data_IF_594264984751
#
_entry.id   IF_594264984751
#
_cell.length_a   1.000
_cell.length_b   1.000
_cell.length_c   1.000
_cell.angle_alpha   90.00
_cell.angle_beta   90.00
_cell.angle_gamma   90.00
#
_symmetry.space_group_name_H-M   'P 1'
#
loop_
_entity.id
_entity.type
_entity.pdbx_description
1 polymer ?
#
# COMPACT_ATOMS: atom_id res chain seq x y z
N UNK A 1 -16.93 17.53 16.77
CA UNK A 1 -15.62 17.70 16.54
C UNK A 1 -15.24 15.79 16.12
N UNK A 2 -16.16 14.98 16.42
CA UNK A 2 -16.04 13.80 16.11
C UNK A 2 -15.82 13.13 15.10
N UNK A 3 -16.04 13.81 13.64
CA UNK A 3 -15.69 13.47 12.67
C UNK A 3 -14.28 13.84 11.88
N UNK A 4 -13.57 14.30 12.85
CA UNK A 4 -12.25 14.55 12.54
C UNK A 4 -11.47 13.42 13.13
N UNK A 5 -11.86 13.22 13.81
CA UNK A 5 -10.83 11.94 14.83
C UNK A 5 -11.29 10.52 13.89
N UNK A 6 -12.18 10.57 13.29
CA UNK A 6 -12.74 8.94 12.54
C UNK A 6 -11.45 8.96 11.53
N UNK A 7 -11.44 10.48 10.46
CA UNK A 7 -10.93 10.44 9.37
C UNK A 7 -9.32 10.11 9.83
N UNK A 8 -8.79 10.96 10.91
CA UNK A 8 -7.20 10.29 11.56
C UNK A 8 -7.11 8.82 11.57
N UNK A 9 -8.08 8.21 12.29
CA UNK A 9 -8.29 6.94 12.63
C UNK A 9 -7.68 5.96 11.24
N UNK A 10 -8.76 6.28 10.19
CA UNK A 10 -8.99 5.77 8.69
C UNK A 10 -7.86 6.11 7.94
N UNK A 11 -7.23 7.23 8.26
CA UNK A 11 -5.95 7.97 7.51
C UNK A 11 -4.36 6.42 8.31
N UNK A 12 -4.71 6.71 9.81
CA UNK A 12 -3.71 5.87 9.98
C UNK A 12 -3.40 4.20 9.77
N UNK A 13 -4.61 3.61 9.36
CA UNK A 13 -4.63 2.61 8.27
C UNK A 13 -3.90 2.52 7.01
N UNK A 14 -4.09 3.30 6.18
CA UNK A 14 -3.21 3.92 5.04
C UNK A 14 -1.60 3.61 5.26
N UNK A 15 -1.56 4.53 6.52
CA UNK A 15 0.25 5.27 6.88
C UNK A 15 0.98 4.12 7.14
N UNK A 16 -0.12 2.85 8.12
CA UNK A 16 0.40 1.61 8.27
C UNK A 16 0.82 0.76 6.95
N UNK A 17 -0.15 0.80 5.86
CA UNK A 17 -0.25 -0.28 5.01
C UNK A 17 1.71 0.49 3.89
N UNK A 18 1.40 2.08 3.93
CA UNK A 18 2.38 2.54 2.76
C UNK A 18 3.86 2.36 3.83
N UNK A 19 3.76 2.03 5.15
CA UNK A 19 5.37 1.70 5.98
C UNK A 19 5.27 0.34 5.75
N UNK A 20 4.18 -0.78 5.43
CA UNK A 20 4.86 -1.92 5.30
C UNK A 20 5.19 -2.22 4.20
N UNK A 21 4.67 -1.45 3.06
CA UNK A 21 5.25 -1.61 1.47
C UNK A 21 6.62 -1.22 1.45
N UNK A 22 6.77 0.02 1.96
CA UNK A 22 8.00 0.66 1.98
C UNK A 22 9.14 -0.04 2.64
N UNK A 23 8.82 -0.91 3.66
CA UNK A 23 9.72 -1.67 4.21
C UNK A 23 9.84 -3.24 2.98
N UNK A 24 9.15 -3.90 2.66
CA UNK A 24 8.89 -4.76 1.25
C UNK A 24 10.06 -3.99 0.29
N UNK A 25 10.29 -2.65 0.04
CA UNK A 25 10.58 -2.24 -1.22
C UNK A 25 12.09 -2.42 -0.86
N UNK A 26 12.36 -1.89 0.63
CA UNK A 26 13.76 -1.78 0.83
C UNK A 26 14.34 -3.24 0.62
N UNK A 27 13.63 -3.96 1.29
CA UNK A 27 13.83 -5.65 1.87
C UNK A 27 14.29 -5.94 -0.06
N UNK A 28 13.29 -6.04 -0.84
CA UNK A 28 13.57 -6.05 -1.91
C UNK A 28 15.08 -5.23 -2.62
N UNK A 29 15.32 -4.55 -2.40
CA UNK A 29 16.51 -3.58 -2.86
C UNK A 29 17.89 -4.30 -2.14
N UNK A 30 17.64 -5.07 -1.16
CA UNK A 30 18.40 -5.11 -0.34
C UNK A 30 18.99 -6.77 -0.81
N UNK A 31 18.03 -7.47 -1.44
CA UNK A 31 18.25 -8.83 -1.59
C UNK A 31 19.13 -9.47 -2.97
N UNK A 32 19.22 -8.00 -3.72
CA UNK A 32 19.51 -8.55 -5.00
C UNK A 32 20.01 -9.34 -5.37
N UNK A 33 21.18 -10.40 -4.70
CA UNK A 33 22.02 -11.44 -4.88
C UNK A 33 22.19 -12.66 -3.97
N UNK A 34 21.65 -12.85 -3.15
CA UNK A 34 22.23 -14.14 -2.50
C UNK A 34 21.01 -14.25 -1.54
N UNK A 35 19.91 -13.84 -0.85
CA UNK A 35 18.79 -14.35 -0.25
C UNK A 35 17.56 -13.86 -0.52
N UNK A 36 16.63 -14.90 -0.51
CA UNK A 36 15.15 -15.08 -0.83
C UNK A 36 14.04 -14.54 0.83
N UNK A 37 14.87 -13.77 1.71
CA UNK A 37 14.08 -13.18 2.70
C UNK A 37 12.45 -12.80 2.47
N UNK A 38 12.10 -12.67 0.99
CA UNK A 38 11.08 -12.39 0.50
C UNK A 38 10.39 -13.07 -1.10
N UNK A 39 9.58 -13.55 -0.84
CA UNK A 39 9.08 -14.41 -1.83
C UNK A 39 8.03 -13.44 -2.86
N UNK A 40 7.50 -14.32 -4.09
CA UNK A 40 6.88 -13.05 -4.40
C UNK A 40 5.89 -13.60 -4.52
N UNK A 41 5.02 -14.33 -3.77
CA UNK A 41 3.99 -15.10 -2.52
C UNK A 41 3.50 -14.03 -1.42
N UNK A 42 4.64 -13.63 -0.66
CA UNK A 42 4.35 -12.40 0.28
C UNK A 42 4.09 -11.46 -0.46
N UNK A 43 5.21 -10.65 -1.89
CA UNK A 43 4.73 -9.59 -2.31
C UNK A 43 3.44 -9.47 -2.88
N UNK A 44 3.27 -10.68 -3.54
CA UNK A 44 1.77 -10.38 -4.15
C UNK A 44 0.24 -10.31 -3.20
N UNK A 45 0.41 -10.99 -2.21
CA UNK A 45 -0.36 -10.98 -0.62
C UNK A 45 -0.92 -9.83 -0.68
N UNK A 46 0.96 -9.41 0.33
CA UNK A 46 0.90 -7.85 1.13
C UNK A 46 0.35 -6.73 0.28
N UNK A 47 0.42 -7.16 -1.02
CA UNK A 47 0.05 -5.84 -2.80
C UNK A 47 -1.33 -6.15 -2.78
N UNK A 48 -2.03 -7.20 -2.88
CA UNK A 48 -3.73 -7.55 -2.74
C UNK A 48 -4.22 -7.01 -1.39
N UNK A 49 -3.62 -7.39 -0.20
CA UNK A 49 -4.56 -7.35 1.09
C UNK A 49 -4.60 -5.62 0.57
N UNK A 50 -2.98 -4.95 1.16
CA UNK A 50 -3.15 -3.66 1.24
C UNK A 50 -3.90 -2.60 0.39
N UNK A 51 -4.39 -2.99 -1.53
CA UNK A 51 -5.04 -2.40 -2.05
C UNK A 51 -6.40 -2.94 -1.70
N UNK A 52 -6.99 -3.81 -1.48
CA UNK A 52 -8.43 -4.31 -1.17
C UNK A 52 -8.56 -3.29 0.21
N UNK A 53 -7.80 -3.64 1.06
CA UNK A 53 -8.31 -2.81 2.37
C UNK A 53 -8.30 -1.30 2.65
N UNK A 54 -6.93 -0.83 2.05
CA UNK A 54 -7.43 0.43 1.79
C UNK A 54 -8.34 0.97 0.70
N UNK A 55 -8.86 0.50 -0.18
CA UNK A 55 -9.69 0.52 -1.62
C UNK A 55 -11.03 0.96 -0.40
N UNK A 56 -11.72 -0.28 0.64
CA UNK A 56 -12.52 -0.58 1.21
C UNK A 56 -12.74 0.58 2.26
N UNK A 57 -11.35 1.13 2.62
CA UNK A 57 -10.98 2.27 3.60
C UNK A 57 -11.98 3.36 3.37
N UNK A 58 -11.16 3.85 1.89
CA UNK A 58 -11.77 5.09 0.76
C UNK A 58 -13.14 5.42 0.53
N UNK A 59 -14.05 3.86 0.35
CA UNK A 59 -15.24 4.06 0.13
C UNK A 59 -15.97 4.55 1.43
N UNK A 60 -15.59 3.96 2.50
CA UNK A 60 -15.74 3.91 4.06
C UNK A 60 -15.99 5.73 3.69
N UNK A 61 -14.96 6.47 3.86
CA UNK A 61 -14.39 7.71 3.69
C UNK A 61 -15.57 8.94 3.34
N UNK A 62 -15.53 7.90 1.68
CA UNK A 62 -17.13 8.94 1.17
C UNK A 62 -18.00 8.64 1.70
N UNK A 63 -18.68 7.43 2.34
CA UNK A 63 -20.09 7.48 2.96
C UNK A 63 -20.15 8.48 4.09
N UNK A 64 -18.93 8.76 5.04
CA UNK A 64 -18.77 9.23 6.06
C UNK A 64 -18.90 11.28 5.32
N UNK A 65 -18.26 11.41 4.39
CA UNK A 65 -18.43 12.53 3.54
C UNK A 65 -20.00 12.89 3.40
N UNK A 66 -20.24 12.33 2.56
CA UNK A 66 -21.35 12.41 2.32
C UNK A 66 -22.51 12.25 3.14
N UNK A 67 -22.79 11.84 4.66
CA UNK A 67 -23.02 11.83 5.76
C UNK A 67 -23.19 13.05 6.24
N UNK A 68 -21.73 13.54 6.57
CA UNK A 68 -21.35 15.06 6.50
C UNK A 68 -21.76 16.02 5.70
N UNK A 69 -21.81 16.01 4.78
CA UNK A 69 -22.53 16.62 3.74
C UNK A 69 -20.72 17.79 3.65
N UNK A 70 -19.85 16.59 3.68
CA UNK A 70 -18.82 17.37 3.15
C UNK A 70 -18.20 16.74 1.70
N UNK A 71 -17.26 17.89 0.92
CA UNK A 71 -16.77 16.91 -0.21
C UNK A 71 -15.62 16.02 -0.23
N UNK A 72 -15.79 15.27 -0.03
CA UNK A 72 -14.75 14.07 0.72
C UNK A 72 -13.40 14.11 1.16
N UNK A 73 -12.64 13.63 0.97
CA UNK A 73 -11.19 13.83 1.84
C UNK A 73 -10.41 13.54 0.77
N UNK A 74 -9.71 14.65 0.54
CA UNK A 74 -8.39 14.71 -0.97
C UNK A 74 -7.15 13.90 0.09
N UNK A 75 -7.06 13.92 1.06
CA UNK A 75 -5.83 13.54 1.18
C UNK A 75 -6.23 12.23 1.64
N UNK A 76 -6.41 11.16 1.48
CA UNK A 76 -7.08 9.98 1.92
C UNK A 76 -6.88 9.06 0.37
N UNK A 77 -7.46 9.83 -0.81
CA UNK A 77 -7.25 9.86 -1.99
C UNK A 77 -5.79 9.50 -2.65
N UNK A 78 -4.99 10.81 -2.11
CA UNK A 78 -3.87 10.57 -2.34
C UNK A 78 -2.64 9.23 -1.72
N UNK A 79 -3.40 9.13 -0.34
CA UNK A 79 -2.75 8.18 0.42
C UNK A 79 -2.80 6.53 -0.48
N UNK A 80 -4.47 6.27 -0.85
CA UNK A 80 -4.97 5.24 -1.83
C UNK A 80 -3.71 5.33 -2.83
N UNK A 81 -3.69 6.41 -3.67
CA UNK A 81 -2.59 6.29 -4.85
C UNK A 81 -1.36 6.21 -4.72
N UNK A 82 -0.83 6.08 -3.73
CA UNK A 82 0.45 5.90 -3.03
C UNK A 82 0.44 4.19 -2.64
N UNK A 83 -0.47 3.80 -2.10
CA UNK A 83 -0.44 2.52 -1.75
C UNK A 83 -0.36 1.87 -3.20
N UNK A 84 -1.35 1.91 -4.26
CA UNK A 84 -1.41 1.69 -5.34
C UNK A 84 -0.16 1.90 -6.26
N UNK A 85 0.54 2.51 -5.94
CA UNK A 85 1.94 3.08 -6.79
C UNK A 85 2.78 2.30 -5.90
N UNK A 86 3.07 2.15 -4.89
CA UNK A 86 3.98 1.19 -3.84
C UNK A 86 3.82 -0.33 -4.61
N UNK A 87 2.79 -0.88 -4.07
CA UNK A 87 2.51 -1.99 -4.96
C UNK A 87 2.71 -2.76 -6.32
N UNK A 88 2.66 -1.54 -7.30
CA UNK A 88 2.94 -1.87 -8.98
C UNK A 88 4.56 -1.57 -8.36
N UNK A 89 5.14 -0.82 -7.77
CA UNK A 89 6.48 -1.04 -7.57
C UNK A 89 7.36 -1.91 -7.28
N UNK A 90 6.51 -2.31 -6.12
CA UNK A 90 7.47 -3.85 -5.67
C UNK A 90 7.11 -4.99 -6.06
N UNK A 91 6.07 -5.20 -6.73
CA UNK A 91 5.84 -6.13 -7.96
C UNK A 91 6.89 -5.81 -9.05
N UNK A 92 7.09 -4.90 -9.88
CA UNK A 92 8.38 -4.81 -10.64
C UNK A 92 9.33 -5.01 -10.47
N UNK A 93 10.17 -4.19 -8.66
CA UNK A 93 11.22 -4.86 -8.00
C UNK A 93 11.27 -6.15 -8.16
N UNK A 94 10.21 -7.00 -8.01
CA UNK A 94 10.41 -8.67 -7.30
C UNK A 94 10.94 -9.19 -8.69
N UNK A 95 10.19 -8.73 -9.98
CA UNK A 95 10.54 -9.51 -11.45
C UNK A 95 11.88 -9.20 -11.54
N UNK A 96 12.30 -8.01 -11.50
CA UNK A 96 13.47 -7.34 -11.85
C UNK A 96 14.39 -8.16 -11.62
N UNK A 97 14.67 -8.64 -9.88
CA UNK A 97 15.47 -9.21 -9.36
C UNK A 97 15.20 -11.01 -9.44
N UNK A 98 14.46 -11.18 -9.47
CA UNK A 98 13.95 -12.78 -10.43
C UNK A 98 14.62 -13.29 -11.44
N UNK A 99 14.46 -11.75 -12.48
CA UNK A 99 15.50 -11.91 -13.83
C UNK A 99 17.02 -11.81 -13.84
N UNK A 100 17.51 -11.24 -12.71
CA UNK A 100 18.84 -11.31 -12.71
C UNK A 100 19.34 -12.39 -12.05
N UNK A 101 18.48 -12.95 -11.54
CA UNK A 101 19.80 -14.44 -10.82
C UNK A 101 19.18 -15.58 -12.00
N UNK A 102 18.28 -15.41 -13.14
CA UNK A 102 18.37 -16.49 -13.88
C UNK A 102 19.28 -16.01 -15.31
N UNK A 103 19.75 -14.89 -15.12
CA UNK A 103 20.46 -14.85 -16.43
C UNK A 103 22.92 -15.00 -15.88
N UNK A 104 22.25 -15.33 -14.84
CA UNK A 104 24.13 -15.44 -14.40
C UNK A 104 24.25 -17.27 -13.96
#
# INVERSE_FOLDING_TARGET
MEGLEIYDFLRLVFITFIISLIVITIILLVQKKRSNLVNGFTVSITSIISIIVSGINLIIIGYIADELNLGGDVISSYLFLIILGLSIFNFFLYFKNKNSIISD
#
